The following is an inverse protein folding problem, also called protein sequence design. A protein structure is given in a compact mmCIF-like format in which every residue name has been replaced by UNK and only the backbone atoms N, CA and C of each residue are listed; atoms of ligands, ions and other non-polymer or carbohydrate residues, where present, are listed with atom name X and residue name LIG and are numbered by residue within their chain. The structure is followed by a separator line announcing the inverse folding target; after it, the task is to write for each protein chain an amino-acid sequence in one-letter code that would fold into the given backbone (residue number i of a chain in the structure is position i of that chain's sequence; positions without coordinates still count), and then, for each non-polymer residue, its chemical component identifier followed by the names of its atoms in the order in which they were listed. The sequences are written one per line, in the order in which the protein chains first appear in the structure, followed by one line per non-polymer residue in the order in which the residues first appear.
data_IF_179851643541
#
_entry.id   IF_179851643541
#
_cell.length_a   1.000
_cell.length_b   1.000
_cell.length_c   1.000
_cell.angle_alpha   90.00
_cell.angle_beta   90.00
_cell.angle_gamma   90.00
#
_symmetry.space_group_name_H-M   'P 1'
#
loop_
_entity.id
_entity.type
_entity.pdbx_description
1 polymer ?
#
# COMPACT_ATOMS: atom_id res chain seq x y z
N UNK A 1 9.97 -24.12 -6.93
CA UNK A 1 9.75 -23.54 -7.83
C UNK A 1 10.73 -22.41 -7.94
N UNK A 2 10.91 -22.19 -8.85
CA UNK A 2 12.13 -21.26 -9.47
C UNK A 2 11.79 -19.78 -8.76
N UNK A 3 10.14 -19.56 -9.17
CA UNK A 3 9.98 -17.84 -9.34
C UNK A 3 9.90 -17.30 -7.80
N UNK A 4 9.82 -18.25 -6.67
CA UNK A 4 9.79 -17.70 -5.33
C UNK A 4 10.72 -16.59 -5.14
N UNK A 5 11.96 -16.56 -5.16
CA UNK A 5 12.54 -15.75 -5.36
C UNK A 5 12.25 -14.22 -6.05
N UNK A 6 11.93 -14.17 -6.79
CA UNK A 6 11.71 -12.98 -8.21
C UNK A 6 9.84 -12.56 -7.47
N UNK A 7 9.12 -13.42 -7.03
CA UNK A 7 8.50 -12.80 -6.20
C UNK A 7 8.54 -12.35 -4.68
N UNK A 8 9.38 -12.90 -4.25
CA UNK A 8 9.87 -12.11 -3.05
C UNK A 8 10.25 -10.65 -3.16
N UNK A 9 10.58 -10.52 -4.19
CA UNK A 9 11.48 -9.30 -4.55
C UNK A 9 10.39 -7.97 -5.32
N UNK A 10 9.95 -8.77 -6.53
CA UNK A 10 8.43 -7.64 -6.60
C UNK A 10 7.60 -6.84 -5.54
N UNK A 11 7.50 -7.91 -4.15
CA UNK A 11 6.65 -7.38 -3.47
C UNK A 11 7.11 -6.52 -2.38
N UNK A 12 8.52 -6.72 -2.50
CA UNK A 12 9.22 -5.84 -1.42
C UNK A 12 9.25 -4.70 -2.18
N UNK A 13 9.80 -4.63 -3.29
CA UNK A 13 10.01 -3.26 -4.09
C UNK A 13 8.57 -2.79 -4.23
N UNK A 14 7.46 -3.01 -4.28
CA UNK A 14 5.95 -2.98 -4.22
C UNK A 14 6.12 -1.83 -3.42
N UNK A 15 6.25 -2.57 -2.27
CA UNK A 15 5.80 -2.54 -0.14
C UNK A 15 6.83 -1.28 -0.44
N UNK A 16 7.88 -1.37 -0.58
CA UNK A 16 9.18 -0.23 -0.09
C UNK A 16 9.08 1.14 -1.36
N UNK A 17 8.18 0.87 -2.65
CA UNK A 17 8.32 2.45 -3.15
C UNK A 17 6.73 2.49 -2.68
N UNK A 18 5.58 2.24 -2.24
CA UNK A 18 4.36 2.58 -1.58
C UNK A 18 4.72 3.33 -0.61
N UNK A 19 5.44 2.69 0.39
CA UNK A 19 5.86 3.44 1.62
C UNK A 19 6.58 4.87 1.84
N UNK A 20 7.56 4.77 0.28
CA UNK A 20 8.49 5.92 0.05
C UNK A 20 7.25 7.18 -0.47
N UNK A 21 6.46 6.88 -1.24
CA UNK A 21 5.80 7.92 -2.00
C UNK A 21 4.43 8.32 -0.56
N UNK A 22 3.91 7.48 0.22
CA UNK A 22 3.06 7.69 1.20
C UNK A 22 4.21 8.89 2.53
N UNK A 23 5.44 8.45 2.64
CA UNK A 23 6.05 9.24 3.15
C UNK A 23 6.60 10.45 2.24
N UNK A 24 6.70 10.51 1.14
CA UNK A 24 6.65 11.83 0.40
C UNK A 24 5.72 12.93 0.14
N UNK A 25 4.24 12.34 0.53
CA UNK A 25 2.81 13.09 0.45
C UNK A 25 2.90 13.59 1.87
N UNK A 26 3.26 12.38 2.98
CA UNK A 26 3.27 13.53 4.26
C UNK A 26 3.84 14.49 3.88
N UNK A 27 5.56 14.61 3.88
CA UNK A 27 6.55 15.72 3.68
C UNK A 27 5.81 17.10 2.82
N UNK A 28 4.87 16.62 2.13
CA UNK A 28 3.82 17.57 1.31
C UNK A 28 2.95 18.00 2.59
N UNK A 29 2.40 17.31 3.17
CA UNK A 29 1.27 17.79 3.98
C UNK A 29 1.55 19.04 4.98
N UNK A 30 2.78 18.47 5.59
CA UNK A 30 3.52 19.21 6.35
C UNK A 30 4.06 20.32 5.44
N UNK A 31 4.59 20.47 4.54
CA UNK A 31 4.80 21.42 4.32
C UNK A 31 3.78 22.86 3.56
N UNK A 32 2.81 21.93 3.50
CA UNK A 32 1.03 22.77 3.15
C UNK A 32 0.53 23.02 4.33
N UNK A 33 1.51 23.13 5.44
CA UNK A 33 0.75 23.48 6.92
C UNK A 33 -0.03 22.68 7.84
N UNK A 34 0.03 21.81 7.29
CA UNK A 34 -0.54 20.22 8.17
C UNK A 34 0.02 19.55 8.48
N UNK A 35 1.21 19.60 9.58
CA UNK A 35 2.24 18.87 10.79
C UNK A 35 1.78 18.31 11.50
N UNK A 36 0.21 17.56 11.68
CA UNK A 36 -0.31 16.70 12.09
C UNK A 36 0.17 15.42 12.01
N UNK A 37 0.81 14.15 12.51
CA UNK A 37 0.88 13.25 12.05
C UNK A 37 -0.10 11.90 12.23
N UNK A 38 -1.53 12.61 13.08
CA UNK A 38 -2.54 12.35 13.62
C UNK A 38 -3.57 12.25 12.12
N UNK A 39 -3.54 13.44 11.81
CA UNK A 39 -4.81 13.62 10.63
C UNK A 39 -4.51 13.37 9.67
N UNK A 40 -2.63 13.09 8.79
CA UNK A 40 -2.29 12.15 7.74
C UNK A 40 -2.67 11.20 8.26
N UNK A 41 -2.07 10.35 9.05
CA UNK A 41 -2.02 8.94 9.24
C UNK A 41 -3.63 8.01 10.06
N UNK A 42 -4.00 9.14 10.48
CA UNK A 42 -5.65 8.96 10.76
C UNK A 42 -6.78 8.71 10.25
N UNK A 43 -6.25 9.14 8.47
CA UNK A 43 -7.15 8.64 7.22
C UNK A 43 -7.14 7.13 6.91
N UNK A 44 -8.16 6.75 7.18
CA UNK A 44 -8.59 5.42 6.47
C UNK A 44 -7.75 4.91 4.82
N UNK A 45 -7.91 6.19 4.14
CA UNK A 45 -7.28 5.73 2.83
C UNK A 45 -5.81 5.24 3.59
N UNK A 46 -4.39 6.21 4.07
CA UNK A 46 -3.52 6.13 4.11
C UNK A 46 -3.05 4.83 5.29
N UNK A 47 -3.97 4.77 6.15
CA UNK A 47 -3.66 3.97 7.01
C UNK A 47 -3.82 2.15 6.00
N UNK A 48 -5.15 2.00 5.59
CA UNK A 48 -5.12 0.55 4.17
C UNK A 48 -4.20 0.60 3.26
N UNK A 49 -3.59 1.98 3.02
CA UNK A 49 -2.34 1.91 1.56
C UNK A 49 -0.70 1.25 2.39
N UNK A 50 -1.10 1.67 4.12
CA UNK A 50 0.46 1.34 5.00
C UNK A 50 0.47 0.00 5.47
N UNK A 51 -1.10 -0.22 5.55
CA UNK A 51 -0.95 -1.28 5.59
C UNK A 51 -0.84 -3.02 4.47
N UNK A 52 -1.55 -2.56 3.65
CA UNK A 52 -0.86 -3.05 2.30
C UNK A 52 0.44 -3.19 1.88
N UNK A 53 1.19 -2.06 2.02
CA UNK A 53 2.61 -2.30 1.40
C UNK A 53 3.83 -2.85 3.01
N UNK A 54 3.58 -2.91 4.45
CA UNK A 54 3.64 -3.24 4.95
C UNK A 54 3.77 -4.92 5.03
N UNK A 55 2.25 -5.45 4.82
CA UNK A 55 2.26 -6.59 4.35
C UNK A 55 3.28 -7.56 3.41
N UNK A 56 3.18 -6.41 2.26
CA UNK A 56 3.84 -6.85 0.79
C UNK A 56 4.96 -7.07 1.39
N UNK A 57 6.05 -6.24 2.03
CA UNK A 57 7.24 -5.98 2.30
C UNK A 57 7.00 -7.37 3.75
N UNK A 58 6.82 -8.00 4.51
CA UNK A 58 6.95 -8.95 5.14
C UNK A 58 6.53 -10.06 4.43
N UNK A 59 5.57 -10.19 3.50
CA UNK A 59 5.10 -11.61 2.56
C UNK A 59 6.09 -11.87 1.52
N UNK A 60 6.65 -10.64 0.95
CA UNK A 60 7.87 -11.09 0.19
C UNK A 60 9.61 -11.49 0.95
N UNK A 61 9.61 -10.80 2.15
CA UNK A 61 10.88 -11.21 2.47
C UNK A 61 10.47 -13.09 3.51
N UNK A 62 9.27 -12.85 3.36
CA UNK A 62 9.36 -14.75 4.05
C UNK A 62 9.61 -15.13 2.97
N UNK A 63 9.36 -14.66 1.56
CA UNK A 63 9.47 -15.84 0.34
C UNK A 63 10.82 -15.57 -0.27
N UNK A 64 11.68 -14.59 0.26
CA UNK A 64 13.09 -15.19 -0.04
C UNK A 64 13.71 -15.81 1.14
N UNK A 65 12.98 -16.12 2.39
CA UNK A 65 13.50 -17.40 2.96
C UNK A 65 12.88 -18.54 2.41
N UNK A 66 14.13 -19.52 2.93
CA UNK A 66 13.59 -21.28 3.50
C UNK A 66 12.59 -21.33 3.31
N UNK A 67 11.40 -20.81 4.82
CA UNK A 67 10.62 -21.47 5.31
C UNK A 67 9.41 -21.48 4.63
N UNK A 68 8.53 -22.24 4.72
CA UNK A 68 6.86 -22.55 4.67
C UNK A 68 6.08 -21.18 5.15
N UNK A 69 5.44 -20.74 4.05
CA UNK A 69 4.26 -19.59 4.46
C UNK A 69 3.52 -20.11 5.05
N UNK A 70 3.01 -19.16 6.73
CA UNK A 70 2.15 -19.60 7.47
C UNK A 70 0.76 -19.36 7.02
N UNK A 71 -0.23 -19.83 7.08
CA UNK A 71 -1.56 -19.57 6.62
C UNK A 71 -2.05 -18.20 7.18
N UNK A 72 -1.82 -18.02 8.16
CA UNK A 72 -2.09 -16.74 8.97
C UNK A 72 -1.96 -15.53 7.74
N UNK A 73 -0.72 -15.87 7.36
CA UNK A 73 -0.47 -14.43 5.84
C UNK A 73 -1.26 -14.00 5.03
N UNK A 74 -1.83 -15.46 4.57
CA UNK A 74 -2.58 -15.69 3.84
C UNK A 74 -3.97 -15.43 4.11
N UNK A 75 -4.64 -14.83 5.00
CA UNK A 75 -5.70 -14.69 5.31
C UNK A 75 -5.29 -13.35 5.67
N UNK A 76 -4.30 -12.49 5.72
CA UNK A 76 -4.30 -10.83 6.25
C UNK A 76 -4.22 -10.45 5.07
N UNK A 77 -3.49 -11.32 4.03
CA UNK A 77 -3.16 -10.54 3.11
C UNK A 77 -4.65 -10.59 2.07
N UNK A 78 -5.30 -11.08 1.93
CA UNK A 78 -6.88 -11.31 1.46
C UNK A 78 -7.85 -10.06 2.28
N UNK A 79 -7.50 -10.39 3.58
CA UNK A 79 -8.15 -9.10 4.37
C UNK A 79 -7.48 -7.29 3.54
N UNK A 80 -6.47 -7.34 3.65
CA UNK A 80 -5.75 -6.11 3.81
C UNK A 80 -6.61 -6.11 2.02
N UNK A 81 -6.14 -6.73 1.34
CA UNK A 81 -6.57 -6.98 -0.27
C UNK A 81 -7.79 -6.73 -0.56
N UNK A 82 -9.11 -6.79 0.07
CA UNK A 82 -10.53 -6.66 0.21
C UNK A 82 -10.16 -5.01 0.71
N UNK A 83 -9.91 -4.70 2.05
CA UNK A 83 -9.82 -3.11 2.66
C UNK A 83 -9.22 -1.73 1.31
N UNK A 84 -8.06 -2.26 0.70
CA UNK A 84 -7.73 -1.94 -0.19
C UNK A 84 -8.44 -1.53 -1.81
N UNK A 85 -9.19 -2.37 -1.87
CA UNK A 85 -9.93 -2.15 -3.08
C UNK A 85 -11.53 -1.66 -3.00
N UNK A 86 -11.53 -1.89 -1.65
CA UNK A 86 -13.13 -0.93 -1.43
C UNK A 86 -12.54 0.71 -1.29
N UNK A 87 -11.72 0.96 -0.82
CA UNK A 87 -10.91 2.39 -0.84
C UNK A 87 -10.10 2.56 -1.79
N UNK A 88 -9.77 1.88 -2.45
CA UNK A 88 -9.17 2.18 -4.01
C UNK A 88 -10.87 2.82 -5.14
N UNK A 89 -11.87 1.75 -4.78
CA UNK A 89 -13.09 1.65 -5.27
C UNK A 89 -13.82 3.28 -4.89
N UNK A 90 -13.91 3.66 -3.62
CA UNK A 90 -14.72 4.71 -3.33
C UNK A 90 -13.85 6.24 -3.76
N UNK A 91 -12.65 6.14 -3.50
CA UNK A 91 -11.69 7.26 -3.98
C UNK A 91 -12.32 7.35 -5.40
N UNK A 92 -11.32 6.54 -5.95
CA UNK A 92 -11.99 7.02 -7.54
C UNK A 92 -13.18 6.96 -8.00
N UNK A 93 -14.46 7.22 -7.29
CA UNK A 93 -15.40 6.82 -7.85
C UNK A 93 -16.09 7.50 -7.55
N UNK A 94 -16.38 8.15 -6.24
CA UNK A 94 -16.98 8.96 -5.08
C UNK A 94 -16.56 10.31 -4.32
N UNK A 95 -15.46 10.77 -5.02
CA UNK A 95 -14.25 11.36 -3.97
C UNK A 95 -13.03 11.56 -5.38
N UNK A 96 -13.40 11.78 -6.76
CA UNK A 96 -12.08 11.99 -7.53
C UNK A 96 -11.30 13.40 -7.60
N UNK A 97 -10.35 13.50 -6.55
CA UNK A 97 -9.07 14.46 -6.70
C UNK A 97 -9.59 15.82 -5.84
N UNK A 98 -10.20 15.43 -4.94
CA UNK A 98 -10.47 16.46 -4.00
C UNK A 98 -8.87 16.41 -2.57
N UNK A 99 -7.76 15.66 -2.91
CA UNK A 99 -6.67 15.48 -1.92
C UNK A 99 -5.83 16.69 -2.78
N UNK A 100 -5.38 16.73 -1.13
CA UNK A 100 -4.23 18.11 -1.80
C UNK A 100 -2.82 17.87 -2.02
N UNK A 101 -2.51 16.27 -2.28
CA UNK A 101 -1.54 15.28 -2.67
C UNK A 101 -1.86 15.87 -4.62
N UNK A 102 -0.13 15.38 -4.99
CA UNK A 102 -0.06 15.47 -6.75
C UNK A 102 -0.97 14.23 -6.64
N UNK A 103 -1.68 14.76 -8.16
CA UNK A 103 -2.73 13.79 -9.10
C UNK A 103 -1.79 12.48 -8.95
N UNK A 104 -0.92 12.55 -9.49
CA UNK A 104 0.36 11.09 -9.62
C UNK A 104 0.63 10.26 -8.35
N UNK A 105 0.54 10.92 -6.89
CA UNK A 105 0.42 10.22 -5.57
C UNK A 105 -1.05 9.11 -5.68
N UNK A 106 -2.02 10.17 -5.79
CA UNK A 106 -3.27 9.07 -6.05
C UNK A 106 -3.27 8.61 -6.88
N UNK A 107 -3.44 8.65 -8.21
CA UNK A 107 -3.06 7.46 -8.95
C UNK A 107 -2.24 6.29 -8.57
N UNK A 108 -0.88 6.47 -8.32
CA UNK A 108 -0.32 5.46 -7.65
C UNK A 108 -0.83 4.47 -6.22
N UNK A 109 -1.42 5.57 -5.44
CA UNK A 109 -1.76 5.15 -4.28
C UNK A 109 -3.37 4.39 -4.43
N UNK A 110 -3.58 4.92 -4.87
CA UNK A 110 -5.64 4.56 -5.01
C UNK A 110 -5.75 3.82 -6.26
N UNK A 111 -5.11 4.06 -7.18
CA UNK A 111 -5.12 3.35 -8.62
C UNK A 111 -3.55 1.84 -8.60
N UNK A 112 -2.79 2.11 -9.02
CA UNK A 112 -1.73 1.03 -9.47
C UNK A 112 -1.51 0.27 -8.01
N UNK A 113 -1.46 0.87 -7.16
CA UNK A 113 -1.14 -0.40 -6.40
C UNK A 113 -2.53 -1.41 -5.99
N UNK A 114 -3.83 -0.61 -5.08
CA UNK A 114 -4.85 -1.68 -5.04
C UNK A 114 -4.67 -2.96 -6.42
N UNK A 115 -4.26 -2.85 -7.92
CA UNK A 115 -4.01 -3.71 -8.77
C UNK A 115 -2.96 -4.38 -8.57
N UNK A 116 -2.20 -4.02 -8.15
CA UNK A 116 -0.70 -5.12 -7.76
C UNK A 116 -0.64 -5.45 -7.02
N UNK A 117 -1.56 -4.94 -5.66
CA UNK A 117 -2.15 -5.96 -4.10
C UNK A 117 -2.91 -7.24 -4.93
N UNK A 118 -4.18 -6.48 -5.59
CA UNK A 118 -5.01 -7.69 -6.61
C UNK A 118 -4.39 -8.46 -7.09
N UNK A 119 -3.36 -8.69 -7.54
CA UNK A 119 -2.65 -9.56 -8.39
C UNK A 119 -1.56 -10.58 -7.84
N UNK A 120 -1.60 -10.00 -6.83
CA UNK A 120 0.16 -10.85 -5.72
C UNK A 120 -1.09 -11.93 -4.83
#
# INVERSE_FOLDING_TARGET
MPFRPLVGIARISVGAAALAVIGYADGLSIAAGDPSPFDYFGSFTNQTGLLASAVLVVAGSIALTRRPNPSSLGYLRGAVTAYLIIVAVIDNTLVPGTGSAPPWVSALLHGVLPVLVLLD
#
